data_IF_335363251366
#
_entry.id   IF_335363251366
#
_cell.length_a   1.000
_cell.length_b   1.000
_cell.length_c   1.000
_cell.angle_alpha   90.00
_cell.angle_beta   90.00
_cell.angle_gamma   90.00
#
_symmetry.space_group_name_H-M   'P 1'
#
loop_
_entity.id
_entity.type
_entity.pdbx_description
1 polymer ?
#
# COMPACT_ATOMS: atom_id res chain seq x y z
N UNK A 1 -13.42 13.58 5.53
CA UNK A 1 -12.78 14.42 4.83
C UNK A 1 -11.33 13.25 4.74
N UNK A 2 -10.65 13.01 3.64
CA UNK A 2 -9.85 11.98 3.24
C UNK A 2 -8.61 12.96 3.72
N UNK A 3 -7.60 12.54 4.03
CA UNK A 3 -6.15 12.92 3.54
C UNK A 3 -5.72 13.12 2.30
N UNK A 4 -4.63 14.73 2.21
CA UNK A 4 -4.52 14.82 0.74
C UNK A 4 -2.85 14.27 0.84
N UNK A 5 -2.52 13.10 0.15
CA UNK A 5 -0.65 12.70 0.23
C UNK A 5 -0.07 13.90 -0.50
N UNK A 6 0.30 14.65 -0.41
CA UNK A 6 1.38 15.76 -1.00
C UNK A 6 2.71 15.09 -1.14
N UNK A 7 3.47 13.93 -0.75
CA UNK A 7 4.87 13.35 -1.32
C UNK A 7 4.46 12.13 -2.19
N UNK A 8 5.50 11.90 -3.04
CA UNK A 8 5.71 10.95 -3.73
C UNK A 8 5.29 9.88 -2.95
N UNK A 9 4.62 8.75 -3.07
CA UNK A 9 4.59 7.28 -1.98
C UNK A 9 4.88 6.05 -3.26
N UNK A 10 5.25 5.06 -2.80
CA UNK A 10 4.99 4.23 -4.01
C UNK A 10 3.36 4.06 -4.42
N UNK A 11 3.50 3.34 -5.75
CA UNK A 11 2.01 3.00 -5.56
C UNK A 11 1.58 2.24 -5.07
N UNK A 12 2.05 1.14 -4.61
CA UNK A 12 0.84 -0.14 -4.21
C UNK A 12 0.97 0.59 -2.25
N UNK A 13 1.39 1.36 -2.18
CA UNK A 13 0.86 2.31 -0.71
C UNK A 13 0.70 2.91 -0.80
N UNK A 14 -0.09 3.98 -2.09
CA UNK A 14 -1.09 4.90 -2.63
C UNK A 14 -2.33 3.88 -2.34
N UNK A 15 -2.51 2.98 -3.26
CA UNK A 15 -3.64 1.71 -3.45
C UNK A 15 -3.90 1.31 -2.33
N UNK A 16 -3.23 1.04 -1.11
CA UNK A 16 -3.63 0.28 -0.31
C UNK A 16 -4.51 1.19 0.83
N UNK A 17 -3.41 2.81 1.07
CA UNK A 17 -3.89 3.34 1.75
C UNK A 17 -5.43 4.11 1.30
N UNK A 18 -5.92 4.22 0.21
CA UNK A 18 -7.09 4.43 -1.01
C UNK A 18 -8.39 3.36 -0.54
N UNK A 19 -7.80 2.02 -0.83
CA UNK A 19 -8.65 1.09 -0.05
C UNK A 19 -8.85 0.91 1.33
N UNK A 20 -7.85 1.50 2.19
CA UNK A 20 -8.15 1.51 3.56
C UNK A 20 -9.02 2.32 4.04
N UNK A 21 -9.07 3.56 3.51
CA UNK A 21 -10.20 4.93 3.50
C UNK A 21 -11.65 4.77 2.68
N UNK A 22 -11.78 3.49 2.09
CA UNK A 22 -12.83 3.42 1.30
C UNK A 22 -14.42 3.38 2.38
N UNK A 23 -14.76 4.06 1.48
CA UNK A 23 -16.63 4.98 2.16
C UNK A 23 -17.48 3.56 2.61
N UNK A 24 -17.35 2.33 1.47
CA UNK A 24 -17.66 1.31 1.81
C UNK A 24 -17.22 0.36 2.35
N UNK A 25 -17.37 -0.29 3.78
CA UNK A 25 -16.90 -1.23 4.87
C UNK A 25 -16.36 -2.79 4.04
N UNK A 26 -17.32 -2.91 2.85
CA UNK A 26 -16.78 -4.44 2.19
C UNK A 26 -16.02 -4.36 1.36
N UNK A 27 -15.70 -2.98 0.89
CA UNK A 27 -14.34 -2.51 -0.27
C UNK A 27 -13.13 -2.43 1.10
N UNK A 28 -13.25 -2.25 1.84
CA UNK A 28 -11.62 -2.59 2.40
C UNK A 28 -10.73 -3.74 2.98
N UNK A 29 -9.73 -3.64 3.00
CA UNK A 29 -8.90 -4.64 3.00
C UNK A 29 -9.35 -5.34 4.58
N UNK A 30 -9.11 -6.60 4.64
CA UNK A 30 -8.59 -7.10 6.25
C UNK A 30 -7.59 -6.89 6.73
N UNK A 31 -7.20 -6.91 7.67
CA UNK A 31 -5.96 -7.13 8.08
C UNK A 31 -5.00 -8.08 7.91
N UNK A 32 -5.54 -9.30 7.71
CA UNK A 32 -4.51 -9.90 7.24
C UNK A 32 -4.22 -10.10 5.67
N UNK A 33 -5.03 -9.38 4.81
CA UNK A 33 -4.71 -8.78 3.06
C UNK A 33 -3.25 -7.67 3.29
N UNK A 34 -3.52 -6.83 4.26
CA UNK A 34 -2.89 -5.75 4.65
C UNK A 34 -1.30 -6.46 4.80
N UNK A 35 -1.62 -6.97 6.19
CA UNK A 35 0.11 -7.62 6.81
C UNK A 35 0.90 -8.92 5.37
N UNK A 36 0.09 -9.59 4.32
CA UNK A 36 0.66 -10.04 3.33
C UNK A 36 0.82 -9.52 2.23
N UNK A 37 0.11 -8.40 1.86
CA UNK A 37 0.96 -6.88 0.90
C UNK A 37 2.05 -6.39 1.63
N UNK A 38 1.89 -5.86 2.63
CA UNK A 38 3.05 -5.22 3.42
C UNK A 38 4.20 -5.63 3.46
N UNK A 39 4.07 -7.62 3.88
CA UNK A 39 5.17 -8.27 3.87
C UNK A 39 5.77 -8.04 3.08
N UNK A 40 5.14 -8.78 1.61
CA UNK A 40 5.65 -8.88 0.20
C UNK A 40 6.41 -7.48 -0.14
N UNK A 41 5.76 -6.38 0.49
CA UNK A 41 6.48 -5.03 -0.15
C UNK A 41 7.71 -4.95 0.69
N UNK A 42 7.61 -5.16 2.16
CA UNK A 42 9.20 -5.28 2.92
C UNK A 42 10.20 -6.19 2.09
N UNK A 43 9.81 -7.34 1.89
CA UNK A 43 10.55 -8.41 1.13
C UNK A 43 11.20 -8.11 -0.04
N UNK A 44 10.23 -7.41 -1.11
CA UNK A 44 10.24 -6.60 -2.52
C UNK A 44 11.95 -5.60 -1.96
N UNK A 45 11.89 -4.64 -0.72
CA UNK A 45 12.31 -3.48 -0.80
C UNK A 45 13.84 -4.15 0.26
N UNK A 46 13.79 -5.30 0.60
CA UNK A 46 14.78 -6.06 1.28
C UNK A 46 15.81 -6.40 0.14
N UNK A 47 15.04 -6.82 -0.81
CA UNK A 47 16.12 -7.43 -2.29
C UNK A 47 15.95 -6.08 -3.54
N UNK A 48 17.12 -5.43 -2.71
CA UNK A 48 17.95 -4.10 -3.64
C UNK A 48 17.28 -4.04 -5.50
N UNK A 49 16.99 -5.37 -5.51
CA UNK A 49 16.67 -5.42 -7.16
C UNK A 49 15.35 -5.18 -8.00
N UNK A 50 13.87 -5.09 -7.22
CA UNK A 50 13.04 -4.94 -7.18
C UNK A 50 12.40 -3.60 -8.41
N UNK A 51 11.99 -3.69 -8.86
CA UNK A 51 10.90 -2.52 -9.82
C UNK A 51 10.45 -1.71 -8.83
N UNK A 52 9.76 -1.73 -7.80
CA UNK A 52 9.23 -1.19 -6.48
C UNK A 52 10.36 -0.08 -6.26
N UNK A 53 11.90 -0.42 -6.15
CA UNK A 53 12.65 0.49 -5.75
C UNK A 53 12.77 1.79 -6.44
N UNK A 54 12.75 1.40 -7.82
CA UNK A 54 12.56 2.59 -9.39
C UNK A 54 11.14 3.19 -9.38
N UNK A 55 10.30 3.50 -8.82
CA UNK A 55 9.28 4.41 -8.77
C UNK A 55 8.98 5.55 -7.92
#
# INVERSE_FOLDING_TARGET
RRPKIKRKVPQLLLDLMKKCLDAEPQSRPTAKALVDKLGKFSQDLGYKSTELYKQ
#
